data_IF_325234920430
#
_entry.id   IF_325234920430
#
_cell.length_a   1.000
_cell.length_b   1.000
_cell.length_c   1.000
_cell.angle_alpha   90.00
_cell.angle_beta   90.00
_cell.angle_gamma   90.00
#
_symmetry.space_group_name_H-M   'P 1'
#
loop_
_entity.id
_entity.type
_entity.pdbx_description
1 polymer ?
#
# COMPACT_ATOMS: atom_id res chain seq x y z
N UNK A 1 97.20 -83.12 -12.28
CA UNK A 1 96.44 -81.38 -12.02
C UNK A 1 95.19 -81.66 -12.53
N UNK A 2 93.96 -81.51 -11.65
CA UNK A 2 92.38 -80.56 -11.86
C UNK A 2 92.78 -80.17 -11.09
N UNK A 3 92.49 -79.09 -10.95
CA UNK A 3 91.46 -78.26 -9.59
C UNK A 3 90.28 -78.75 -9.15
N UNK A 4 89.82 -78.79 -7.73
CA UNK A 4 88.80 -78.70 -6.92
C UNK A 4 87.91 -77.12 -7.01
N UNK A 5 86.54 -77.59 -7.82
CA UNK A 5 85.72 -76.08 -7.58
C UNK A 5 84.81 -76.59 -6.25
N UNK A 6 84.25 -75.70 -5.62
CA UNK A 6 83.51 -75.21 -4.29
C UNK A 6 82.25 -75.48 -4.01
N UNK A 7 81.53 -76.10 -3.34
CA UNK A 7 80.25 -76.35 -3.50
C UNK A 7 79.91 -74.71 -2.74
N UNK A 8 79.02 -74.47 -3.07
CA UNK A 8 78.10 -73.41 -2.70
C UNK A 8 76.81 -74.03 -2.01
N UNK A 9 76.64 -73.65 -1.15
CA UNK A 9 75.21 -74.17 -0.28
C UNK A 9 74.47 -72.86 -0.62
N UNK A 10 72.97 -73.70 -0.99
CA UNK A 10 71.27 -72.83 -1.38
C UNK A 10 71.04 -72.11 0.23
N UNK A 11 71.26 -70.82 0.66
CA UNK A 11 70.43 -71.28 1.86
C UNK A 11 68.85 -70.07 1.26
N UNK A 12 67.67 -71.04 1.64
CA UNK A 12 66.30 -70.90 1.27
C UNK A 12 65.55 -69.89 2.15
N UNK A 13 65.61 -68.61 1.76
CA UNK A 13 64.87 -67.45 2.38
C UNK A 13 64.06 -68.00 2.41
N UNK A 14 62.92 -67.79 3.35
CA UNK A 14 61.08 -68.28 3.65
C UNK A 14 61.13 -66.51 3.72
N UNK A 15 60.41 -65.62 2.45
CA UNK A 15 59.75 -64.36 3.22
C UNK A 15 58.53 -63.82 3.16
N UNK A 16 58.53 -64.30 4.27
CA UNK A 16 56.52 -64.14 5.21
C UNK A 16 56.19 -62.65 4.76
N UNK A 17 55.23 -63.02 3.84
CA UNK A 17 54.77 -61.95 3.55
C UNK A 17 53.27 -61.16 4.22
N UNK A 18 53.55 -60.37 5.30
CA UNK A 18 52.72 -59.88 5.97
C UNK A 18 51.93 -58.46 5.28
N UNK A 19 50.52 -58.98 4.48
CA UNK A 19 49.36 -58.23 3.97
C UNK A 19 49.10 -57.20 5.23
N UNK A 20 49.82 -56.09 5.26
CA UNK A 20 48.69 -55.16 6.19
C UNK A 20 47.15 -54.69 5.11
N UNK A 21 46.22 -54.78 5.58
CA UNK A 21 44.99 -53.94 5.08
C UNK A 21 45.01 -53.08 5.79
N UNK A 22 44.54 -51.73 4.66
CA UNK A 22 44.57 -50.55 5.55
C UNK A 22 42.94 -50.80 5.83
N UNK A 23 43.12 -49.96 7.18
CA UNK A 23 41.45 -49.26 7.79
C UNK A 23 40.83 -48.14 6.73
N UNK A 24 40.10 -48.27 6.19
CA UNK A 24 39.35 -47.34 5.46
C UNK A 24 38.58 -46.48 6.96
N UNK A 25 38.81 -45.54 6.68
CA UNK A 25 38.37 -44.58 7.45
C UNK A 25 36.42 -44.29 7.41
N UNK A 26 36.14 -44.67 8.84
CA UNK A 26 34.19 -44.78 8.84
C UNK A 26 33.81 -43.33 8.66
N UNK A 27 33.49 -43.19 7.55
CA UNK A 27 32.54 -42.04 7.63
C UNK A 27 31.89 -41.78 8.26
N UNK A 28 32.22 -40.68 8.70
CA UNK A 28 30.96 -40.25 9.83
C UNK A 28 29.93 -39.70 8.93
N UNK A 29 28.74 -40.40 9.08
CA UNK A 29 26.93 -39.69 8.18
C UNK A 29 27.12 -38.35 8.91
N UNK A 30 27.41 -37.31 8.76
CA UNK A 30 26.80 -35.98 8.88
C UNK A 30 25.05 -36.38 9.10
N UNK A 31 24.51 -36.01 10.12
CA UNK A 31 23.43 -35.55 10.31
C UNK A 31 22.59 -34.44 9.10
N UNK A 32 21.66 -35.03 9.00
CA UNK A 32 21.15 -33.59 7.64
C UNK A 32 20.93 -32.49 8.65
N UNK A 33 21.29 -31.25 8.12
CA UNK A 33 20.92 -30.08 8.52
C UNK A 33 19.56 -30.00 8.78
N UNK A 34 18.84 -29.25 10.14
CA UNK A 34 17.78 -28.90 10.22
C UNK A 34 16.97 -28.34 9.19
N UNK A 35 16.11 -29.06 8.52
CA UNK A 35 15.45 -28.16 7.23
C UNK A 35 14.79 -26.95 8.17
N UNK A 36 14.97 -25.88 7.38
CA UNK A 36 13.97 -24.56 8.11
C UNK A 36 13.06 -24.84 8.20
N UNK A 37 12.85 -24.38 9.76
CA UNK A 37 10.96 -24.81 10.01
C UNK A 37 10.29 -24.08 8.63
N UNK A 38 9.16 -24.10 8.31
CA UNK A 38 8.03 -24.34 7.46
C UNK A 38 7.56 -23.05 7.71
N UNK A 39 7.41 -21.68 7.49
CA UNK A 39 7.21 -20.70 8.00
C UNK A 39 5.57 -20.75 7.65
N UNK A 40 4.52 -21.27 8.31
CA UNK A 40 3.10 -21.67 8.33
C UNK A 40 2.91 -20.44 8.41
N UNK A 41 1.96 -19.84 7.28
CA UNK A 41 1.31 -17.95 6.82
C UNK A 41 0.88 -18.01 8.41
N UNK A 42 1.22 -17.45 9.26
CA UNK A 42 0.26 -16.24 10.61
C UNK A 42 -0.98 -16.56 10.17
N UNK A 43 -2.43 -16.65 10.97
CA UNK A 43 -3.42 -15.97 10.82
C UNK A 43 -3.65 -14.99 10.49
N UNK A 44 -4.13 -14.55 9.67
CA UNK A 44 -4.24 -12.58 9.78
C UNK A 44 -5.52 -12.32 11.42
N UNK A 45 -5.09 -11.70 11.73
CA UNK A 45 -5.51 -10.84 13.15
C UNK A 45 -5.75 -9.49 12.99
N UNK A 46 -7.10 -9.19 13.36
CA UNK A 46 -7.78 -7.75 13.31
C UNK A 46 -8.29 -7.44 14.91
N UNK A 47 -7.77 -6.29 15.18
CA UNK A 47 -7.70 -5.40 16.74
C UNK A 47 -8.14 -4.21 16.48
N UNK A 48 -9.16 -3.47 17.71
CA UNK A 48 -9.11 -2.10 17.05
C UNK A 48 -7.67 -1.29 17.66
N UNK A 49 -7.02 -0.03 16.76
CA UNK A 49 -6.13 0.48 17.49
C UNK A 49 -6.45 2.02 18.02
N UNK A 50 -7.03 2.55 16.90
CA UNK A 50 -7.58 3.60 17.49
C UNK A 50 -9.21 3.94 17.60
N UNK A 51 -9.42 4.58 18.65
CA UNK A 51 -11.47 4.89 18.11
C UNK A 51 -11.34 6.37 17.54
N UNK A 52 -12.12 6.62 16.93
CA UNK A 52 -12.54 7.98 16.38
C UNK A 52 -13.52 8.73 17.10
N UNK A 53 -13.75 9.64 17.95
CA UNK A 53 -14.33 10.53 18.12
C UNK A 53 -16.03 10.88 17.73
N UNK A 54 -16.99 10.82 17.54
CA UNK A 54 -17.95 10.95 16.74
C UNK A 54 -18.92 10.18 16.50
N UNK A 55 -20.23 10.05 15.94
CA UNK A 55 -21.41 8.94 15.94
C UNK A 55 -21.25 8.82 14.31
N UNK A 56 -20.86 9.95 13.77
CA UNK A 56 -21.07 9.42 11.75
C UNK A 56 -19.85 10.30 11.56
N UNK A 57 -18.95 9.25 11.98
CA UNK A 57 -17.59 10.02 11.37
C UNK A 57 -17.70 9.23 10.00
N UNK A 58 -17.59 8.00 9.74
CA UNK A 58 -17.43 7.00 8.33
C UNK A 58 -16.20 7.54 7.90
N UNK A 59 -15.57 6.99 8.22
CA UNK A 59 -13.95 7.36 8.06
C UNK A 59 -13.31 6.66 6.31
N UNK A 60 -12.53 7.70 5.70
CA UNK A 60 -12.46 7.32 4.44
C UNK A 60 -10.50 7.00 4.11
N UNK A 61 -10.02 8.10 4.51
CA UNK A 61 -8.86 7.86 4.15
C UNK A 61 -7.68 7.64 5.47
N UNK A 62 -6.69 7.45 5.26
CA UNK A 62 -5.69 7.53 5.96
C UNK A 62 -4.12 7.72 5.95
N UNK A 63 -3.40 8.33 6.53
CA UNK A 63 -2.13 8.67 6.27
C UNK A 63 -1.02 8.46 7.36
N UNK A 64 -0.28 8.34 7.23
CA UNK A 64 1.31 8.36 8.16
C UNK A 64 2.11 9.17 8.37
N UNK A 65 2.72 9.85 8.84
CA UNK A 65 4.02 10.68 9.38
C UNK A 65 5.30 9.88 9.44
N UNK A 66 6.21 9.51 8.53
CA UNK A 66 7.02 8.65 8.33
C UNK A 66 7.79 9.31 9.97
N UNK A 67 8.18 10.79 9.86
CA UNK A 67 9.31 10.94 11.06
C UNK A 67 8.57 10.84 12.51
N UNK A 68 7.20 10.84 12.66
CA UNK A 68 6.63 10.97 14.18
C UNK A 68 6.49 9.70 14.14
N UNK A 69 5.47 8.72 13.43
CA UNK A 69 5.06 7.36 13.66
C UNK A 69 3.38 8.11 14.14
N UNK A 70 2.91 8.90 14.04
CA UNK A 70 1.40 9.94 13.82
C UNK A 70 0.73 9.14 12.51
N UNK A 71 -0.59 8.48 13.08
CA UNK A 71 -1.39 8.62 11.80
C UNK A 71 -2.92 9.82 11.60
N UNK A 72 -3.16 10.09 10.61
CA UNK A 72 -4.09 10.68 10.12
C UNK A 72 -5.27 9.97 9.55
N UNK A 73 -6.52 10.38 10.07
CA UNK A 73 -7.58 9.50 9.22
C UNK A 73 -8.82 11.00 9.32
N UNK A 74 -9.25 10.74 7.62
CA UNK A 74 -10.11 11.53 7.36
C UNK A 74 -11.92 11.47 7.93
N UNK A 75 -12.36 11.99 8.25
CA UNK A 75 -14.29 12.18 8.01
C UNK A 75 -14.87 11.92 7.02
N UNK A 76 -15.47 10.94 6.03
CA UNK A 76 -16.28 11.60 5.30
C UNK A 76 -17.04 12.19 5.25
N UNK A 77 -18.37 12.27 6.55
CA UNK A 77 -19.13 12.83 6.47
C UNK A 77 -18.84 13.87 6.43
N UNK A 78 -18.24 14.60 7.06
CA UNK A 78 -17.56 16.48 6.95
C UNK A 78 -16.89 16.78 7.37
N UNK A 79 -15.69 16.41 6.54
CA UNK A 79 -14.48 16.66 6.44
C UNK A 79 -13.38 16.65 7.85
N UNK A 80 -14.19 16.34 8.74
CA UNK A 80 -12.86 16.56 10.17
C UNK A 80 -11.79 15.66 9.70
N UNK A 81 -10.69 15.85 10.51
CA UNK A 81 -8.97 15.52 10.06
C UNK A 81 -8.81 15.12 11.29
N UNK A 82 -8.36 13.55 11.74
CA UNK A 82 -8.17 13.41 13.18
C UNK A 82 -6.79 13.22 13.25
N UNK A 83 -6.40 12.93 14.60
CA UNK A 83 -4.74 12.42 14.63
C UNK A 83 -4.80 11.40 15.30
N UNK A 84 -4.38 10.53 15.27
CA UNK A 84 -3.19 9.23 15.88
C UNK A 84 -2.09 8.86 16.65
N UNK A 85 -2.03 9.58 17.68
CA UNK A 85 -0.66 9.52 18.29
C UNK A 85 -0.31 7.92 18.95
N UNK A 86 1.10 7.68 18.31
CA UNK A 86 1.50 6.30 19.24
C UNK A 86 1.61 6.40 20.32
N UNK A 87 1.07 5.52 21.28
CA UNK A 87 0.62 5.05 22.61
C UNK A 87 -0.45 5.54 23.15
N UNK A 88 -1.35 6.05 22.30
CA UNK A 88 -3.00 6.76 22.73
C UNK A 88 -3.78 5.52 22.14
N UNK A 89 -4.66 6.00 22.60
CA UNK A 89 -6.18 5.15 22.04
C UNK A 89 -7.54 5.73 21.38
N UNK A 90 -7.56 6.68 21.57
CA UNK A 90 -8.43 7.09 21.58
C UNK A 90 -7.49 8.84 20.13
N UNK A 91 -8.08 9.03 19.37
CA UNK A 91 -7.66 9.77 18.15
C UNK A 91 -8.19 11.20 18.82
N UNK A 92 -7.12 12.28 18.89
CA UNK A 92 -7.70 13.52 18.32
C UNK A 92 -8.02 14.22 17.41
N UNK A 93 -8.74 15.67 17.79
CA UNK A 93 -9.67 16.02 16.35
C UNK A 93 -8.32 17.05 16.14
N UNK A 94 -7.97 16.80 15.00
CA UNK A 94 -6.69 18.00 14.48
C UNK A 94 -7.09 19.22 13.46
N UNK A 95 -8.33 18.76 12.54
CA UNK A 95 -8.79 19.84 12.18
C UNK A 95 -10.68 19.56 11.56
N UNK A 96 -11.22 20.43 12.47
CA UNK A 96 -12.84 20.27 12.74
C UNK A 96 -13.71 20.57 11.58
N UNK A 97 -14.57 19.70 11.60
CA UNK A 97 -15.81 19.94 10.01
C UNK A 97 -15.79 21.17 9.49
N UNK A 98 -16.22 20.99 8.28
CA UNK A 98 -15.94 22.54 7.58
C UNK A 98 -14.47 23.47 7.51
N UNK A 99 -13.49 22.99 8.44
CA UNK A 99 -12.39 23.43 7.97
C UNK A 99 -11.96 24.25 6.73
N UNK A 100 -11.71 25.41 6.47
CA UNK A 100 -11.50 26.14 5.16
C UNK A 100 -12.24 25.57 4.01
N UNK A 101 -13.96 25.81 4.69
CA UNK A 101 -14.63 24.85 3.67
C UNK A 101 -14.62 23.60 2.85
N UNK A 102 -13.87 22.50 3.81
CA UNK A 102 -14.06 21.34 2.97
C UNK A 102 -15.09 20.67 4.20
N UNK A 103 -15.68 20.32 2.74
CA UNK A 103 -16.78 18.87 2.98
C UNK A 103 -16.80 17.44 3.36
N UNK A 104 -15.59 17.18 2.90
CA UNK A 104 -14.93 15.92 2.99
C UNK A 104 -13.56 16.06 3.16
N UNK A 105 -13.17 14.76 3.71
CA UNK A 105 -12.07 14.19 3.91
C UNK A 105 -12.07 12.70 3.34
N UNK A 106 -11.09 12.51 2.38
CA UNK A 106 -11.11 11.41 1.47
C UNK A 106 -9.68 10.86 1.76
N UNK A 107 -8.84 10.95 0.57
CA UNK A 107 -7.43 10.57 0.79
C UNK A 107 -6.61 11.44 1.28
N UNK A 108 -5.96 10.80 2.17
CA UNK A 108 -4.57 11.38 2.63
C UNK A 108 -3.02 11.23 2.80
N UNK A 109 -2.25 12.14 2.86
CA UNK A 109 -0.66 11.41 2.70
C UNK A 109 -0.08 12.82 3.18
N UNK A 110 1.04 12.68 4.06
CA UNK A 110 2.08 13.47 4.75
C UNK A 110 3.10 13.48 3.46
N UNK A 111 3.63 14.40 3.20
CA UNK A 111 4.76 14.10 2.16
C UNK A 111 6.16 14.61 2.86
N UNK A 112 7.27 14.64 2.18
CA UNK A 112 8.38 14.35 2.64
C UNK A 112 8.59 15.62 3.85
N UNK A 113 8.16 16.84 3.61
CA UNK A 113 8.62 18.09 4.67
C UNK A 113 7.21 18.11 5.35
N UNK A 114 6.62 16.89 5.83
CA UNK A 114 5.57 16.64 6.82
C UNK A 114 4.37 17.57 6.91
N UNK A 115 4.29 18.09 5.46
CA UNK A 115 2.57 18.46 5.18
C UNK A 115 2.06 17.41 5.33
N UNK A 116 0.77 17.99 5.50
CA UNK A 116 -0.42 16.85 5.23
C UNK A 116 -1.76 17.62 4.01
N UNK A 117 -1.65 16.57 2.87
CA UNK A 117 -2.58 16.61 2.19
C UNK A 117 -3.95 16.10 2.29
N UNK A 118 -4.75 16.47 2.46
CA UNK A 118 -6.30 16.10 2.19
C UNK A 118 -7.18 16.72 0.91
N UNK A 119 -7.70 15.53 0.26
CA UNK A 119 -8.83 15.54 -0.41
C UNK A 119 -9.79 15.79 0.08
N UNK A 120 -10.67 16.91 -0.93
CA UNK A 120 -12.16 16.69 -0.76
C UNK A 120 -12.86 16.71 -2.06
N UNK A 121 -13.41 15.09 -1.54
CA UNK A 121 -14.60 14.84 -3.02
C UNK A 121 -14.97 15.63 -3.78
N UNK A 122 -15.65 16.78 -3.45
CA UNK A 122 -15.97 18.16 -4.13
C UNK A 122 -15.58 18.80 -4.62
N UNK A 123 -14.41 19.05 -4.18
CA UNK A 123 -13.41 20.68 -4.54
C UNK A 123 -12.30 20.14 -5.11
N UNK A 124 -11.62 19.31 -4.32
CA UNK A 124 -9.64 19.37 -5.02
C UNK A 124 -9.09 18.88 -3.41
N UNK A 125 -8.39 19.25 -3.37
CA UNK A 125 -6.87 19.24 -2.18
C UNK A 125 -6.74 20.25 -1.78
N UNK A 126 -6.65 20.28 -0.45
CA UNK A 126 -5.90 21.47 0.33
C UNK A 126 -4.39 20.85 1.23
N UNK A 127 -3.56 21.58 1.24
CA UNK A 127 -2.55 20.96 2.03
C UNK A 127 -2.05 22.21 3.29
N UNK A 128 -2.09 20.74 4.62
CA UNK A 128 -2.33 21.69 6.06
C UNK A 128 -0.58 21.68 6.46
N UNK A 129 -0.15 22.55 7.05
CA UNK A 129 0.76 22.42 8.57
C UNK A 129 -0.02 21.63 9.49
N UNK A 130 0.49 20.31 9.68
CA UNK A 130 -0.35 19.72 11.03
C UNK A 130 0.27 20.01 12.02
N UNK A 131 1.00 21.02 12.52
CA UNK A 131 1.59 21.24 13.56
C UNK A 131 0.95 22.50 13.87
N UNK A 132 0.59 23.49 13.18
CA UNK A 132 0.28 24.94 13.15
C UNK A 132 -1.51 24.48 12.84
N UNK A 133 -1.47 23.75 12.23
CA UNK A 133 -3.06 23.23 11.95
C UNK A 133 -3.24 25.17 10.78
N UNK A 134 -2.41 25.14 9.68
CA UNK A 134 -2.44 26.18 9.42
C UNK A 134 -2.84 25.62 7.44
N UNK A 135 -3.73 26.10 6.77
CA UNK A 135 -3.62 25.65 5.08
C UNK A 135 -2.46 26.73 4.55
N UNK A 136 -2.48 25.83 3.67
CA UNK A 136 -0.95 26.11 2.95
C UNK A 136 -1.01 26.69 2.03
N UNK A 137 -2.14 25.62 1.08
CA UNK A 137 -2.26 26.27 -0.11
C UNK A 137 -4.06 25.18 0.01
N UNK A 138 -4.69 25.79 -0.99
CA UNK A 138 -6.18 24.57 -1.89
C UNK A 138 -5.56 24.80 -3.34
N UNK A 139 -6.33 24.02 -4.07
CA UNK A 139 -5.92 23.39 -5.10
C UNK A 139 -7.55 22.93 -5.70
N UNK A 140 -8.48 23.23 -6.36
CA UNK A 140 -9.71 22.92 -6.53
C UNK A 140 -9.67 22.43 -8.14
N UNK A 141 -10.47 21.86 -8.61
CA UNK A 141 -11.11 21.20 -10.00
C UNK A 141 -11.43 22.53 -10.43
N UNK A 142 -11.12 22.78 -11.90
CA UNK A 142 -11.74 23.61 -12.57
C UNK A 142 -12.62 23.84 -13.30
N UNK A 143 -14.03 24.43 -13.53
CA UNK A 143 -15.24 24.28 -14.23
C UNK A 143 -15.93 23.53 -13.98
N UNK A 144 -17.34 23.29 -14.57
CA UNK A 144 -18.46 23.16 -14.07
C UNK A 144 -18.35 21.33 -14.39
N UNK A 145 -20.09 20.53 -13.39
CA UNK A 145 -19.61 19.50 -14.06
C UNK A 145 -19.38 18.52 -12.76
N UNK A 146 -19.75 17.49 -12.65
CA UNK A 146 -19.65 15.90 -11.26
C UNK A 146 -17.97 16.14 -11.72
N UNK A 147 -17.57 15.79 -10.37
CA UNK A 147 -16.05 15.50 -9.75
C UNK A 147 -15.93 14.61 -8.53
N UNK A 148 -15.29 13.77 -8.75
CA UNK A 148 -15.09 12.74 -6.86
C UNK A 148 -13.41 12.78 -7.12
N UNK A 149 -13.10 13.83 -6.34
CA UNK A 149 -11.70 13.73 -6.06
C UNK A 149 -10.96 12.86 -4.69
N UNK A 150 -10.54 11.45 -5.15
CA UNK A 150 -10.79 10.44 -4.65
C UNK A 150 -9.55 10.13 -3.65
N UNK A 151 -8.72 9.55 -3.46
CA UNK A 151 -7.03 9.80 -3.41
C UNK A 151 -6.09 10.30 -3.62
N UNK A 152 -4.92 9.99 -3.37
CA UNK A 152 -3.66 10.68 -3.92
C UNK A 152 -2.25 10.01 -3.39
N UNK A 153 -1.04 10.01 -4.28
CA UNK A 153 -0.13 9.46 -3.68
C UNK A 153 1.22 10.55 -3.89
N UNK A 154 1.65 10.76 -3.28
CA UNK A 154 2.97 11.45 -3.40
C UNK A 154 4.34 10.71 -3.88
N UNK A 155 4.73 11.45 -5.27
CA UNK A 155 6.45 11.03 -5.90
C UNK A 155 7.23 11.30 -4.57
N UNK A 156 8.25 10.71 -5.41
CA UNK A 156 9.80 10.95 -4.74
C UNK A 156 10.22 12.28 -5.14
N UNK A 157 9.83 13.00 -6.30
CA UNK A 157 9.94 13.98 -6.80
C UNK A 157 9.29 15.36 -6.46
N UNK A 158 8.16 14.71 -5.11
CA UNK A 158 7.00 15.60 -4.32
C UNK A 158 6.07 16.11 -4.74
N UNK A 159 5.86 15.54 -6.23
CA UNK A 159 4.73 15.62 -6.86
C UNK A 159 3.23 15.12 -6.57
N UNK A 160 2.56 15.70 -6.08
CA UNK A 160 1.17 14.74 -5.60
C UNK A 160 0.45 14.63 -7.50
N UNK A 161 -0.25 13.46 -7.04
CA UNK A 161 -1.13 12.93 -8.38
C UNK A 161 -2.49 12.31 -8.02
N UNK A 162 -3.56 12.97 -7.67
CA UNK A 162 -4.95 12.93 -7.38
C UNK A 162 -5.70 12.34 -8.51
N UNK A 163 -6.82 11.23 -8.08
CA UNK A 163 -7.73 10.20 -8.70
C UNK A 163 -8.99 11.32 -8.71
N UNK A 164 -9.49 11.48 -10.07
CA UNK A 164 -11.16 11.46 -10.12
C UNK A 164 -12.00 10.76 -10.48
N UNK A 165 -12.51 10.19 -9.78
CA UNK A 165 -13.22 9.12 -9.79
C UNK A 165 -14.51 9.16 -11.10
N UNK A 166 -15.14 9.75 -11.02
CA UNK A 166 -16.25 11.03 -12.23
C UNK A 166 -15.52 11.01 -13.17
N UNK A 167 -14.34 11.61 -12.98
CA UNK A 167 -14.20 12.04 -14.21
C UNK A 167 -13.06 11.31 -15.09
N UNK A 168 -12.30 10.02 -14.28
CA UNK A 168 -11.73 9.36 -15.21
C UNK A 168 -10.01 9.91 -15.02
N UNK A 169 -9.59 10.88 -14.96
CA UNK A 169 -8.57 11.67 -15.18
C UNK A 169 -7.66 11.39 -13.41
N UNK A 170 -6.28 11.80 -13.67
CA UNK A 170 -5.44 12.21 -12.69
C UNK A 170 -4.81 13.47 -12.52
N UNK A 171 -5.09 14.46 -11.70
CA UNK A 171 -4.11 15.77 -11.14
C UNK A 171 -3.00 15.66 -10.94
N UNK A 172 -2.13 16.51 -11.39
CA UNK A 172 -0.68 16.92 -10.61
C UNK A 172 -0.89 18.15 -10.19
N UNK A 173 0.06 17.96 -9.13
CA UNK A 173 0.22 19.34 -8.73
C UNK A 173 2.07 18.95 -8.26
N UNK A 174 2.57 19.83 -8.65
CA UNK A 174 4.29 20.15 -8.22
C UNK A 174 4.63 20.60 -7.39
N UNK A 175 5.87 20.61 -6.87
CA UNK A 175 6.46 21.22 -5.68
C UNK A 175 6.41 22.53 -6.18
N UNK A 176 6.61 23.00 -7.76
CA UNK A 176 6.79 24.22 -7.96
C UNK A 176 5.43 25.12 -7.83
N UNK A 177 4.14 24.18 -8.51
CA UNK A 177 3.01 24.92 -8.44
C UNK A 177 2.25 24.65 -6.69
N UNK A 178 3.06 24.17 -5.92
CA UNK A 178 2.92 24.03 -4.50
C UNK A 178 3.05 25.78 -3.94
N UNK A 179 4.63 25.97 -4.09
CA UNK A 179 5.45 27.10 -3.96
C UNK A 179 4.81 28.29 -4.57
N UNK A 180 4.70 28.51 -6.01
CA UNK A 180 3.88 29.58 -6.75
C UNK A 180 2.20 29.64 -5.92
N UNK A 181 1.97 28.48 -5.30
CA UNK A 181 0.31 28.47 -4.54
C UNK A 181 0.65 29.60 -3.51
N UNK A 182 1.34 29.11 -2.66
CA UNK A 182 1.81 29.38 -1.45
C UNK A 182 1.86 30.93 -1.24
N UNK A 183 2.91 31.68 -2.48
CA UNK A 183 3.34 32.90 -2.89
C UNK A 183 2.11 33.87 -3.45
N UNK A 184 0.85 32.99 -3.62
CA UNK A 184 0.06 34.35 -4.40
C UNK A 184 -1.52 33.78 -3.83
N UNK A 185 -1.41 33.76 -2.31
CA UNK A 185 -2.75 33.57 -1.47
C UNK A 185 -3.34 31.80 -1.23
N UNK A 186 -2.58 31.39 -1.34
CA UNK A 186 -2.89 30.12 -0.99
C UNK A 186 -3.61 28.90 -1.99
N UNK A 187 -4.44 29.75 -3.12
CA UNK A 187 -5.18 29.31 -3.98
C UNK A 187 -4.72 28.77 -5.53
N UNK A 188 -5.40 27.64 -5.94
CA UNK A 188 -5.30 27.19 -7.38
C UNK A 188 -6.01 26.47 -7.93
N UNK A 189 -5.72 26.50 -9.23
CA UNK A 189 -6.67 25.11 -10.35
C UNK A 189 -6.02 24.12 -10.05
N UNK A 190 -6.44 22.39 -9.83
CA UNK A 190 -5.63 21.49 -10.67
C UNK A 190 -5.47 21.23 -11.87
N UNK A 191 -4.45 20.49 -12.06
CA UNK A 191 -4.07 20.24 -13.79
C UNK A 191 -4.44 19.25 -14.29
N UNK A 192 -5.01 18.36 -15.02
CA UNK A 192 -5.18 16.88 -15.53
C UNK A 192 -3.83 16.58 -16.05
N UNK A 193 -3.06 15.40 -15.51
CA UNK A 193 -2.10 15.11 -16.12
C UNK A 193 -2.45 13.83 -16.99
N UNK A 194 -3.12 13.00 -16.42
CA UNK A 194 -3.48 11.68 -17.35
C UNK A 194 -5.20 11.57 -17.44
N UNK A 195 -5.87 11.33 -18.88
CA UNK A 195 -6.88 11.12 -18.71
C UNK A 195 -6.83 9.48 -19.54
N UNK A 196 -7.83 8.58 -18.22
CA UNK A 196 -7.73 7.30 -18.85
C UNK A 196 -9.20 6.77 -19.01
N UNK A 197 -10.10 7.93 -19.79
CA UNK A 197 -10.91 7.40 -20.22
C UNK A 197 -10.84 6.46 -21.79
N UNK A 198 -10.28 6.62 -22.36
CA UNK A 198 -9.63 5.80 -23.50
C UNK A 198 -8.96 4.73 -23.07
N UNK A 199 -8.60 4.42 -21.74
CA UNK A 199 -7.53 3.28 -21.49
C UNK A 199 -8.44 2.41 -20.49
N UNK A 200 -9.02 2.72 -20.16
CA UNK A 200 -10.88 1.62 -19.16
C UNK A 200 -11.63 1.66 -20.49
N UNK A 201 -11.72 0.25 -20.33
CA UNK A 201 -13.14 -0.07 -20.29
C UNK A 201 -14.06 0.84 -20.13
N UNK A 202 -15.48 1.09 -21.44
CA UNK A 202 -16.27 1.59 -21.09
C UNK A 202 -16.86 1.63 -19.70
N UNK A 203 -17.52 2.94 -19.15
CA UNK A 203 -18.54 2.36 -17.77
C UNK A 203 -19.74 3.89 -18.41
N UNK A 204 -20.98 2.65 -17.30
CA UNK A 204 -21.90 4.48 -17.59
C UNK A 204 -21.96 5.24 -17.07
N UNK A 205 -22.05 6.42 -17.66
CA UNK A 205 -22.09 7.62 -17.27
C UNK A 205 -22.01 7.91 -15.68
N UNK A 206 -21.44 8.69 -14.73
CA UNK A 206 -22.04 9.00 -13.33
C UNK A 206 -21.26 7.26 -12.50
N UNK A 207 -20.50 6.00 -13.19
CA UNK A 207 -19.87 5.14 -12.55
C UNK A 207 -18.32 5.92 -12.06
N UNK A 208 -18.39 5.64 -10.15
CA UNK A 208 -17.01 5.71 -9.33
C UNK A 208 -15.95 4.76 -10.22
N UNK A 209 -15.12 5.16 -10.88
CA UNK A 209 -13.52 4.26 -11.58
C UNK A 209 -12.88 4.45 -10.68
N UNK A 210 -11.56 5.40 -11.09
CA UNK A 210 -10.61 5.46 -10.39
C UNK A 210 -10.93 5.88 -8.90
N UNK A 211 -9.92 5.14 -8.02
CA UNK A 211 -9.55 5.59 -6.83
C UNK A 211 -8.24 4.64 -6.32
N UNK A 212 -7.81 4.46 -5.56
CA UNK A 212 -6.67 3.99 -4.63
C UNK A 212 -5.30 4.43 -5.65
N UNK A 213 -4.43 4.85 -5.69
CA UNK A 213 -3.18 5.43 -6.06
C UNK A 213 -1.87 5.62 -5.46
N UNK A 214 -0.82 4.55 -5.95
CA UNK A 214 0.39 4.61 -5.25
C UNK A 214 1.58 5.30 -6.18
N UNK A 215 2.49 5.53 -6.04
CA UNK A 215 3.40 5.94 -6.64
C UNK A 215 4.86 4.98 -6.15
N UNK A 216 5.07 4.52 -6.95
CA UNK A 216 6.72 3.45 -7.18
C UNK A 216 7.79 4.03 -6.31
N UNK A 217 8.70 3.39 -5.50
CA UNK A 217 9.11 4.68 -4.90
C UNK A 217 11.03 5.48 -5.93
N UNK A 218 10.89 4.49 -6.67
CA UNK A 218 11.91 5.36 -7.67
C UNK A 218 11.82 6.49 -8.68
N UNK A 219 9.85 7.05 -8.48
CA UNK A 219 9.28 7.73 -9.19
C UNK A 219 9.03 7.87 -10.73
N UNK A 220 9.48 6.30 -11.10
CA UNK A 220 9.06 6.43 -12.49
C UNK A 220 7.84 5.79 -13.26
N UNK A 221 6.78 4.77 -12.27
CA UNK A 221 5.08 5.09 -12.45
C UNK A 221 4.88 5.65 -11.01
N UNK A 222 3.69 5.52 -11.71
CA UNK A 222 2.50 5.21 -10.59
C UNK A 222 1.48 3.95 -11.02
N UNK A 223 1.03 3.92 -10.00
CA UNK A 223 -0.25 2.77 -10.20
C UNK A 223 -1.48 3.13 -9.69
N UNK A 224 -2.33 3.03 -10.29
CA UNK A 224 -4.02 3.54 -10.02
C UNK A 224 -5.37 2.12 -10.63
N UNK A 225 -5.92 2.25 -9.50
CA UNK A 225 -7.20 1.31 -9.46
C UNK A 225 -7.94 1.11 -10.19
N UNK A 226 -9.29 0.92 -11.46
CA UNK A 226 -10.36 1.04 -11.81
C UNK A 226 -11.39 0.46 -10.68
N UNK A 227 -11.56 0.73 -10.01
CA UNK A 227 -12.63 0.13 -8.63
C UNK A 227 -13.88 -0.78 -9.17
N UNK A 228 -14.35 -0.20 -9.97
CA UNK A 228 -15.27 -0.55 -10.95
C UNK A 228 -15.07 -1.97 -11.88
N UNK A 229 -13.75 -1.24 -12.64
CA UNK A 229 -13.58 -2.16 -13.59
C UNK A 229 -12.49 -3.74 -12.99
N UNK A 230 -12.03 -3.27 -11.83
CA UNK A 230 -11.65 -4.43 -11.89
C UNK A 230 -9.63 -4.68 -12.16
N UNK A 231 -9.35 -3.01 -12.87
CA UNK A 231 -8.28 -3.08 -13.69
C UNK A 231 -7.34 -2.71 -12.77
N UNK A 232 -5.83 -2.67 -13.25
CA UNK A 232 -4.65 -1.87 -12.14
C UNK A 232 -3.80 -0.77 -13.56
N UNK A 233 -3.83 0.17 -13.63
CA UNK A 233 -3.29 1.28 -14.36
C UNK A 233 -1.90 1.74 -13.93
N UNK A 234 -1.17 1.52 -15.05
CA UNK A 234 0.48 1.88 -14.73
C UNK A 234 0.81 3.11 -15.18
N UNK A 235 1.01 4.15 -15.02
CA UNK A 235 1.22 5.68 -15.31
C UNK A 235 2.86 6.35 -15.65
N UNK A 236 2.94 6.70 -16.56
CA UNK A 236 4.60 6.87 -16.47
C UNK A 236 4.61 8.68 -16.42
N UNK A 237 5.04 9.50 -15.12
CA UNK A 237 4.92 11.15 -14.75
C UNK A 237 5.97 11.65 -16.44
N UNK A 238 6.57 10.71 -17.08
CA UNK A 238 7.56 11.70 -17.59
C UNK A 238 7.10 11.82 -18.73
N UNK A 239 6.81 10.61 -19.19
CA UNK A 239 6.03 10.32 -20.69
C UNK A 239 4.29 10.84 -20.90
N UNK A 240 3.87 10.81 -19.77
CA UNK A 240 2.74 10.55 -19.79
C UNK A 240 1.46 8.96 -20.26
N UNK A 241 2.48 8.46 -20.61
CA UNK A 241 1.93 7.01 -21.14
C UNK A 241 1.03 6.22 -20.13
N UNK A 242 0.02 5.89 -20.53
CA UNK A 242 -1.19 5.10 -19.96
C UNK A 242 -0.88 3.76 -20.34
N UNK A 243 -0.77 2.68 -19.55
CA UNK A 243 -0.86 1.16 -19.57
C UNK A 243 -1.46 -0.11 -18.40
N UNK A 244 -2.30 -0.78 -19.27
CA UNK A 244 -3.08 -1.73 -18.52
C UNK A 244 -1.71 -2.57 -17.75
N UNK A 245 -2.16 -3.01 -16.58
CA UNK A 245 -0.95 -3.93 -15.83
C UNK A 245 -1.81 -5.27 -15.67
N UNK A 246 -0.63 -6.60 -16.03
CA UNK A 246 -1.48 -7.93 -16.20
C UNK A 246 -1.60 -8.41 -15.03
N UNK A 247 -3.02 -8.54 -14.56
CA UNK A 247 -3.37 -9.31 -13.86
C UNK A 247 -3.12 -10.54 -13.41
N UNK A 248 -2.85 -11.47 -12.16
CA UNK A 248 -2.40 -12.33 -12.62
C UNK A 248 -3.14 -13.54 -10.86
N UNK A 249 -3.97 -14.45 -11.25
CA UNK A 249 -4.70 -15.00 -10.06
C UNK A 249 -5.50 -14.13 -9.36
N UNK A 250 -6.36 -13.09 -9.62
CA UNK A 250 -7.55 -12.32 -9.22
C UNK A 250 -7.78 -11.19 -10.01
N UNK A 251 -8.34 -10.32 -9.77
CA UNK A 251 -8.77 -8.65 -10.35
C UNK A 251 -8.58 -7.94 -8.53
N UNK A 252 -8.94 -6.78 -9.30
CA UNK A 252 -9.10 -5.54 -7.97
C UNK A 252 -10.22 -5.16 -8.02
N UNK A 253 -11.55 -5.71 -8.47
CA UNK A 253 -13.03 -5.24 -8.64
C UNK A 253 -12.90 -4.54 -6.69
N UNK A 254 -14.16 -3.64 -6.70
CA UNK A 254 -13.85 -2.87 -5.21
C UNK A 254 -12.64 -2.56 -4.87
N UNK A 255 -11.70 -2.53 -5.18
CA UNK A 255 -10.59 -2.32 -4.63
C UNK A 255 -10.63 -0.72 -4.85
N UNK A 256 -10.72 0.00 -3.29
CA UNK A 256 -10.31 1.24 -2.74
C UNK A 256 -9.18 1.65 -2.42
N UNK A 257 -8.82 1.95 -1.51
CA UNK A 257 -7.11 2.29 -1.16
C UNK A 257 -6.09 1.45 -1.32
N UNK A 258 -5.01 1.90 -1.93
CA UNK A 258 -3.95 0.88 -2.61
C UNK A 258 -2.69 1.69 -1.08
N UNK A 259 -2.01 0.50 -0.79
CA UNK A 259 -0.37 0.79 -0.59
C UNK A 259 0.82 -0.02 -1.09
N UNK A 260 2.13 0.57 -1.43
CA UNK A 260 2.88 0.11 -2.37
C UNK A 260 4.27 0.21 -1.42
N UNK A 261 4.66 -1.15 -0.77
CA UNK A 261 6.14 -1.05 -0.28
C UNK A 261 6.66 -2.36 -1.07
N UNK A 262 8.28 -2.19 -1.31
CA UNK A 262 8.64 -2.79 -1.67
C UNK A 262 8.49 -3.99 -2.36
N UNK A 263 7.69 -3.53 -3.30
CA UNK A 263 6.87 -4.23 -4.61
C UNK A 263 6.05 -4.94 -4.25
N UNK A 264 5.67 -4.93 -3.59
CA UNK A 264 3.97 -5.42 -2.41
C UNK A 264 2.83 -4.62 -2.76
N UNK A 265 2.23 -4.49 -3.36
CA UNK A 265 0.84 -3.96 -3.07
C UNK A 265 -0.08 -4.55 -2.11
N UNK A 266 -0.98 -3.34 -1.50
CA UNK A 266 -2.01 -3.81 -0.77
C UNK A 266 -3.04 -3.19 -1.17
N UNK A 267 -4.26 -3.58 -1.29
CA UNK A 267 -5.38 -3.01 -2.15
C UNK A 267 -6.80 -3.48 -0.90
N UNK A 268 -7.57 -2.31 -0.06
CA UNK A 268 -8.40 -3.15 0.42
C UNK A 268 -10.13 -2.47 -0.44
N UNK A 269 -10.99 -3.98 -0.48
CA UNK A 269 -11.83 -4.14 -0.75
C UNK A 269 -12.75 -3.93 -0.27
N UNK A 270 -13.76 -2.95 -0.39
CA UNK A 270 -14.46 -2.17 0.42
C UNK A 270 -15.59 -3.37 0.91
N UNK A 271 -16.90 -3.05 -0.23
CA UNK A 271 -18.23 -4.08 0.02
C UNK A 271 -17.77 -5.45 0.34
N UNK A 272 -16.72 -5.86 0.15
CA UNK A 272 -16.17 -7.43 0.38
C UNK A 272 -15.39 -7.77 1.30
N UNK A 273 -15.54 -6.72 2.34
CA UNK A 273 -14.48 -6.94 3.50
C UNK A 273 -13.75 -7.52 3.34
N UNK A 274 -12.45 -7.05 2.57
CA UNK A 274 -11.36 -7.72 2.52
C UNK A 274 -10.31 -7.33 1.88
N UNK A 275 -9.17 -7.84 1.99
CA UNK A 275 -8.03 -6.87 1.66
C UNK A 275 -7.13 -8.06 1.27
N UNK A 276 -6.55 -7.23 -0.23
CA UNK A 276 -6.03 -8.21 -1.26
C UNK A 276 -4.43 -7.89 -1.23
N UNK A 277 -2.89 -8.73 -1.34
CA UNK A 277 -1.93 -8.46 -1.39
C UNK A 277 -1.17 -9.30 -2.71
N UNK A 278 -0.30 -8.27 -3.27
CA UNK A 278 -0.03 -8.72 -4.58
C UNK A 278 1.70 -8.63 -4.78
N UNK A 279 1.98 -9.38 -5.55
CA UNK A 279 3.67 -9.27 -5.72
C UNK A 279 3.06 -8.01 -7.06
N UNK A 280 3.72 -6.98 -7.28
CA UNK A 280 4.08 -6.29 -8.64
C UNK A 280 5.69 -6.26 -9.15
N UNK A 281 5.92 -6.76 -10.20
CA UNK A 281 6.85 -6.74 -11.29
C UNK A 281 7.76 -5.59 -11.04
N UNK A 282 8.96 -6.04 -11.05
CA UNK A 282 9.31 -4.22 -10.73
C UNK A 282 10.16 -3.24 -11.75
N UNK A 283 9.12 -3.27 -13.11
CA UNK A 283 8.91 -2.83 -13.92
C UNK A 283 7.55 -2.04 -14.02
N UNK A 284 6.57 -2.69 -13.32
CA UNK A 284 4.89 -2.04 -12.79
C UNK A 284 4.06 -3.10 -14.04
N UNK A 285 4.00 -3.40 -15.09
CA UNK A 285 3.61 -4.39 -16.10
C UNK A 285 3.05 -5.27 -15.82
N UNK A 286 3.50 -6.02 -14.29
CA UNK A 286 2.52 -7.64 -14.19
C UNK A 286 2.09 -7.24 -12.28
N UNK A 287 1.04 -7.92 -11.82
CA UNK A 287 1.08 -8.07 -10.20
C UNK A 287 0.62 -9.30 -10.35
N UNK A 288 0.85 -10.40 -9.34
CA UNK A 288 0.36 -11.40 -9.14
C UNK A 288 -0.34 -11.39 -7.36
N UNK A 289 -1.73 -12.03 -7.38
CA UNK A 289 -2.18 -12.07 -6.17
C UNK A 289 -1.89 -13.08 -5.05
N UNK A 290 -0.89 -12.90 -4.29
CA UNK A 290 -0.25 -13.79 -3.39
C UNK A 290 -1.14 -14.52 -2.54
N UNK A 291 -2.09 -13.23 -1.86
CA UNK A 291 -3.41 -13.50 -0.93
C UNK A 291 -4.43 -12.72 -0.94
N UNK A 292 -5.55 -13.10 -0.43
CA UNK A 292 -7.22 -12.43 -0.21
C UNK A 292 -7.13 -12.43 1.07
N UNK A 293 -7.51 -12.27 1.78
CA UNK A 293 -8.46 -12.35 3.17
C UNK A 293 -9.41 -11.63 3.27
N UNK A 294 -10.76 -11.92 3.78
CA UNK A 294 -11.83 -11.74 4.17
C UNK A 294 -12.66 -11.76 5.55
N UNK A 295 -12.87 -10.91 5.96
CA UNK A 295 -13.46 -11.02 7.68
C UNK A 295 -14.51 -9.61 7.44
N UNK A 296 -15.51 -9.97 8.04
CA UNK A 296 -16.26 -8.77 8.33
C UNK A 296 -16.40 -7.58 9.23
N UNK A 297 -15.51 -8.12 10.30
CA UNK A 297 -14.65 -7.08 11.57
C UNK A 297 -13.25 -5.98 10.49
N UNK A 298 -13.73 -5.77 9.11
CA UNK A 298 -12.90 -5.03 8.39
C UNK A 298 -14.04 -3.57 8.35
N UNK A 299 -15.28 -4.29 7.98
CA UNK A 299 -16.31 -2.94 8.28
C UNK A 299 -16.52 -2.48 7.06
N UNK A 300 -16.35 -2.61 5.83
CA UNK A 300 -16.61 -1.90 4.50
C UNK A 300 -15.17 -0.90 4.88
N UNK A 301 -13.57 -1.79 4.85
CA UNK A 301 -12.59 -1.05 4.73
C UNK A 301 -12.40 -0.21 3.58
N UNK A 302 -11.89 1.13 3.52
CA UNK A 302 -11.78 1.77 2.54
C UNK A 302 -10.23 2.31 2.16
N UNK A 303 -9.60 2.81 3.09
CA UNK A 303 -8.04 2.85 2.68
C UNK A 303 -7.34 1.97 4.04
N UNK A 304 -6.18 1.89 3.57
CA UNK A 304 -5.08 0.98 4.31
C UNK A 304 -3.72 1.82 4.59
N UNK A 305 -3.09 1.82 5.36
CA UNK A 305 -1.48 2.08 5.42
C UNK A 305 -0.51 0.78 5.87
N UNK A 306 0.89 0.70 5.87
CA UNK A 306 1.73 -0.28 6.55
C UNK A 306 2.74 0.63 7.13
N UNK A 307 2.46 -0.08 8.53
CA UNK A 307 3.81 0.57 9.25
C UNK A 307 4.53 -0.58 10.25
N UNK A 308 5.45 -0.57 10.64
CA UNK A 308 6.20 -1.81 11.09
C UNK A 308 5.83 -2.93 11.49
N UNK A 309 4.91 -3.72 10.14
CA UNK A 309 4.38 -4.93 9.85
C UNK A 309 3.04 -5.02 10.24
N UNK A 310 2.78 -4.11 10.62
CA UNK A 310 1.42 -3.89 10.77
C UNK A 310 0.38 -3.27 9.58
N UNK A 311 -0.49 -3.42 9.17
CA UNK A 311 -1.78 -2.53 8.08
C UNK A 311 -2.55 -2.08 8.98
N UNK A 312 -2.75 -0.61 8.88
CA UNK A 312 -3.94 0.07 9.93
C UNK A 312 -4.52 0.37 8.74
N UNK A 313 -5.91 0.03 9.18
CA UNK A 313 -7.20 -0.10 8.05
C UNK A 313 -8.70 0.93 8.72
N UNK A 314 -9.12 1.81 7.87
CA UNK A 314 -9.98 2.31 8.59
C UNK A 314 -11.30 1.64 8.19
N UNK A 315 -12.33 1.78 9.00
CA UNK A 315 -12.96 0.53 9.67
C UNK A 315 -14.53 1.94 8.94
N UNK A 316 -14.66 2.11 7.49
CA UNK A 316 -15.66 3.20 7.53
C UNK A 316 -17.25 2.94 7.27
N UNK A 317 -17.39 1.54 7.51
CA UNK A 317 -19.11 0.98 8.04
C UNK A 317 -19.97 2.23 6.99
N UNK A 318 -19.65 2.25 5.41
CA UNK A 318 -20.14 3.24 5.01
C UNK A 318 -21.82 2.44 4.06
N UNK A 319 -21.97 1.42 4.07
CA UNK A 319 -23.49 0.51 4.27
C UNK A 319 -24.27 0.66 5.47
N UNK A 320 -23.77 1.62 6.51
CA UNK A 320 -24.55 1.54 7.64
C UNK A 320 -25.22 3.07 7.67
N UNK A 321 -25.80 3.43 7.11
CA UNK A 321 -26.43 5.01 6.94
C UNK A 321 -25.39 6.02 6.12
N UNK A 322 -24.11 5.48 5.70
CA UNK A 322 -23.04 6.08 4.64
C UNK A 322 -23.51 6.47 3.75
N UNK A 323 -22.29 6.29 2.32
CA UNK A 323 -23.07 6.61 1.02
C UNK A 323 -22.89 5.57 0.03
N UNK A 324 -22.79 4.17 0.73
CA UNK A 324 -22.84 2.97 0.14
C UNK A 324 -24.29 2.37 0.58
N UNK A 325 -24.87 2.66 1.11
CA UNK A 325 -26.49 2.16 2.02
C UNK A 325 -26.34 2.31 3.11
N UNK A 326 -28.38 1.92 3.72
CA UNK A 326 -28.70 2.08 5.11
C UNK A 326 -28.59 1.17 5.65
N UNK A 327 -27.99 -0.23 5.78
CA UNK A 327 -27.91 -1.43 5.81
C UNK A 327 -27.79 -1.67 7.92
N UNK A 328 -28.52 -0.60 8.37
CA UNK A 328 -28.49 -0.69 10.30
C UNK A 328 -27.64 0.30 10.59
N UNK A 329 -27.34 0.63 11.55
CA UNK A 329 -27.07 1.41 12.72
C UNK A 329 -25.30 0.99 12.38
N UNK A 330 -24.32 2.19 12.24
CA UNK A 330 -22.89 2.26 12.50
C UNK A 330 -22.67 1.85 14.32
N UNK A 331 -21.85 1.17 13.89
CA UNK A 331 -21.28 0.34 15.48
C UNK A 331 -20.20 1.80 16.03
N UNK A 332 -20.38 2.46 17.13
CA UNK A 332 -19.56 3.75 17.50
C UNK A 332 -18.64 3.05 19.13
N UNK A 333 -18.00 3.63 18.95
CA UNK A 333 -16.89 4.63 18.16
C UNK A 333 -16.84 4.24 16.72
N UNK A 334 -16.36 4.66 16.03
CA UNK A 334 -15.66 4.54 14.72
C UNK A 334 -14.24 3.92 15.20
N UNK A 335 -13.65 3.25 14.11
CA UNK A 335 -12.33 2.67 14.48
C UNK A 335 -11.27 2.60 13.48
N UNK A 336 -9.86 2.88 13.84
CA UNK A 336 -9.19 2.32 12.74
C UNK A 336 -8.76 0.82 13.24
N UNK A 337 -8.36 -0.15 13.00
CA UNK A 337 -8.32 -1.34 12.39
C UNK A 337 -6.32 -1.51 12.96
N UNK A 338 -5.90 -2.25 13.33
CA UNK A 338 -4.80 -2.95 13.33
C UNK A 338 -4.76 -4.22 13.00
N UNK A 339 -4.57 -4.52 11.53
CA UNK A 339 -4.14 -6.05 10.64
C UNK A 339 -2.98 -6.55 11.15
N UNK A 340 -2.78 -7.52 11.23
CA UNK A 340 -1.26 -8.61 10.87
C UNK A 340 -1.82 -9.87 10.73
N UNK A 341 -0.05 -10.58 9.84
CA UNK A 341 -0.36 -11.47 9.53
C UNK A 341 -0.86 -11.95 7.94
N UNK A 342 -0.69 -10.50 7.23
CA UNK A 342 -1.18 -10.55 6.00
C UNK A 342 -0.30 -10.19 5.01
#
# INVERSE_FOLDING_TARGET
MPRALPRRALAVAVTVLATVLPLAPAARATAPAPRPAAHHPTEPRISAAYALPGDRVYPEGIAADPRTGTLYAGSYADGTVYRMTPGHRVAEVLLPAGTDGRATANGLKVDGAGRLWVTDSTAGVSVYDPRTRRLLARFDVAGPGARFVNDLAIAPDGSAYLTDSLRGVVYRVTPRQLARAQAHGGHAALTPRFDLNAAMEPHDPGTYTLNGIVADPTGRHLLTVDSTGGDLYRLEPSTGRISRVALHGGDLRLADGLELRHGTLWAAHNTDNAISRWRVAPDGHAARQERRFTDEALQVPTTLIRRHGTLYVVRSQFDKGGPLGDNGTPRTPFTVAAVTGI
#
